data_IF_058333453071
#
_entry.id   IF_058333453071
#
_cell.length_a   1.000
_cell.length_b   1.000
_cell.length_c   1.000
_cell.angle_alpha   90.00
_cell.angle_beta   90.00
_cell.angle_gamma   90.00
#
_symmetry.space_group_name_H-M   'P 1'
#
loop_
_entity.id
_entity.type
_entity.pdbx_description
1 polymer ?
#
# COMPACT_ATOMS: atom_id res chain seq x y z
N UNK A 1 -41.85 -30.23 -5.50
CA UNK A 1 -42.98 -30.66 -5.09
C UNK A 1 -43.52 -32.30 -5.85
N UNK A 2 -43.44 -33.53 -5.06
CA UNK A 2 -43.90 -33.51 -3.88
C UNK A 2 -43.32 -34.33 -2.10
N UNK A 3 -41.75 -34.95 -3.09
CA UNK A 3 -40.96 -35.06 -2.24
C UNK A 3 -40.01 -34.37 -1.29
N UNK A 4 -39.70 -32.91 -2.07
CA UNK A 4 -38.81 -32.29 -1.27
C UNK A 4 -39.90 -31.15 0.01
N UNK A 5 -41.13 -31.63 -0.08
CA UNK A 5 -41.68 -30.83 0.87
C UNK A 5 -41.69 -31.53 2.26
N UNK A 6 -41.75 -32.59 1.77
CA UNK A 6 -41.85 -33.93 3.09
C UNK A 6 -40.67 -33.59 4.30
N UNK A 7 -39.61 -33.67 3.45
CA UNK A 7 -38.23 -33.36 4.47
C UNK A 7 -38.11 -32.23 4.63
N UNK A 8 -38.62 -30.97 4.35
CA UNK A 8 -38.52 -29.54 5.39
C UNK A 8 -39.67 -29.68 6.08
N UNK A 9 -41.07 -30.80 6.19
CA UNK A 9 -42.10 -30.64 7.00
C UNK A 9 -41.51 -31.53 8.53
N UNK A 10 -40.70 -32.33 7.87
CA UNK A 10 -40.39 -33.28 9.37
C UNK A 10 -39.22 -32.97 9.85
N UNK A 11 -38.49 -32.17 9.29
CA UNK A 11 -37.36 -31.27 10.03
C UNK A 11 -37.71 -30.65 11.19
N UNK A 12 -39.25 -29.24 10.88
CA UNK A 12 -39.68 -28.61 11.39
C UNK A 12 -40.52 -29.32 12.61
N UNK A 13 -41.04 -30.65 12.60
CA UNK A 13 -41.99 -31.14 13.22
C UNK A 13 -40.64 -32.10 14.56
N UNK A 14 -39.49 -32.22 13.98
CA UNK A 14 -39.01 -33.17 15.48
C UNK A 14 -37.88 -31.33 16.03
N UNK A 15 -37.87 -30.51 15.33
CA UNK A 15 -37.95 -29.54 16.54
C UNK A 15 -38.63 -29.06 17.60
N UNK A 16 -39.89 -29.71 17.88
CA UNK A 16 -40.99 -29.59 18.48
C UNK A 16 -41.24 -30.62 19.68
N UNK A 17 -40.21 -31.18 19.72
CA UNK A 17 -40.54 -32.43 21.04
C UNK A 17 -38.73 -32.56 21.56
N UNK A 18 -38.12 -31.59 22.17
CA UNK A 18 -37.40 -31.40 23.22
C UNK A 18 -37.40 -30.58 23.97
N UNK A 19 -37.61 -30.18 25.15
CA UNK A 19 -37.23 -28.82 26.07
C UNK A 19 -36.42 -29.49 26.58
N UNK A 20 -35.25 -28.36 27.11
CA UNK A 20 -34.71 -28.26 28.34
C UNK A 20 -35.37 -26.61 28.93
N UNK A 21 -35.89 -26.48 30.30
CA UNK A 21 -36.31 -25.61 30.86
C UNK A 21 -35.81 -24.13 30.27
N UNK A 22 -37.22 -23.33 30.56
CA UNK A 22 -36.90 -22.36 30.05
C UNK A 22 -36.39 -21.42 30.98
N UNK A 23 -35.66 -21.53 31.96
CA UNK A 23 -34.77 -20.36 33.02
C UNK A 23 -33.52 -20.38 32.46
N UNK A 24 -32.70 -21.01 31.42
CA UNK A 24 -31.83 -20.96 30.96
C UNK A 24 -31.26 -19.95 29.42
N UNK A 25 -32.38 -19.95 28.88
CA UNK A 25 -32.55 -19.18 27.80
C UNK A 25 -32.47 -17.71 27.89
N UNK A 26 -33.45 -17.17 28.81
CA UNK A 26 -33.71 -16.05 29.42
C UNK A 26 -32.21 -15.16 29.77
N UNK A 27 -30.88 -16.26 30.27
CA UNK A 27 -30.06 -15.33 31.12
C UNK A 27 -28.81 -15.43 29.15
N UNK A 28 -29.32 -16.38 28.48
CA UNK A 28 -28.55 -16.26 27.29
C UNK A 28 -28.93 -14.75 26.24
N UNK A 29 -30.45 -15.09 25.87
CA UNK A 29 -31.10 -13.75 25.87
C UNK A 29 -30.53 -12.26 25.98
N UNK A 30 -30.48 -12.53 27.03
CA UNK A 30 -30.24 -11.23 28.14
C UNK A 30 -28.57 -10.67 27.70
N UNK A 31 -27.47 -11.81 27.96
CA UNK A 31 -26.54 -11.71 27.87
C UNK A 31 -25.90 -11.25 26.23
N UNK A 32 -26.90 -12.01 24.99
CA UNK A 32 -26.39 -12.09 23.55
C UNK A 32 -26.90 -10.08 23.44
N UNK A 33 -28.01 -9.90 24.14
CA UNK A 33 -28.48 -8.28 23.88
C UNK A 33 -27.89 -7.21 24.41
N UNK A 34 -27.31 -7.70 25.45
CA UNK A 34 -26.43 -6.48 26.33
C UNK A 34 -25.07 -6.59 25.74
N UNK A 35 -24.36 -7.83 25.28
CA UNK A 35 -23.21 -7.86 24.23
C UNK A 35 -23.48 -7.17 22.62
N UNK A 36 -24.99 -7.25 22.17
CA UNK A 36 -24.94 -6.36 20.99
C UNK A 36 -25.80 -4.90 21.61
N UNK A 37 -25.76 -4.46 22.73
CA UNK A 37 -26.11 -3.33 22.88
C UNK A 37 -24.59 -2.22 23.43
N UNK A 38 -23.91 -3.29 24.06
CA UNK A 38 -22.59 -2.51 24.01
C UNK A 38 -21.84 -2.19 22.86
N UNK A 39 -21.90 -3.53 21.96
CA UNK A 39 -20.87 -3.22 20.72
C UNK A 39 -21.62 -2.53 19.74
N UNK A 40 -23.18 -2.09 19.71
CA UNK A 40 -23.83 -1.32 18.86
C UNK A 40 -23.18 0.39 19.53
N UNK A 41 -23.20 0.21 20.50
CA UNK A 41 -23.52 1.34 21.68
C UNK A 41 -21.73 2.13 21.51
N UNK A 42 -20.92 1.67 21.40
CA UNK A 42 -19.25 1.80 20.87
C UNK A 42 -18.94 1.81 19.34
N UNK A 43 -19.88 1.03 18.69
CA UNK A 43 -19.52 1.26 17.21
C UNK A 43 -20.04 2.43 16.79
N UNK A 44 -21.58 2.94 17.50
CA UNK A 44 -22.44 4.50 16.89
C UNK A 44 -21.82 5.56 18.10
N UNK A 45 -20.86 5.29 18.75
CA UNK A 45 -20.04 6.28 19.66
C UNK A 45 -18.35 6.76 18.37
N UNK A 46 -18.16 5.55 18.34
CA UNK A 46 -16.69 5.73 17.54
C UNK A 46 -17.28 6.29 15.85
N UNK A 47 -18.13 5.81 15.64
CA UNK A 47 -18.71 6.23 14.23
C UNK A 47 -19.37 7.70 14.52
N UNK A 48 -19.92 8.16 15.59
CA UNK A 48 -20.18 9.68 15.94
C UNK A 48 -19.62 10.66 16.36
N UNK A 49 -18.25 9.81 17.13
CA UNK A 49 -16.87 10.79 17.12
C UNK A 49 -16.34 10.93 16.39
N UNK A 50 -15.79 9.81 15.50
CA UNK A 50 -15.91 10.29 14.32
C UNK A 50 -16.15 10.81 12.87
N UNK A 51 -17.74 11.13 13.41
CA UNK A 51 -18.40 11.95 12.27
C UNK A 51 -18.32 13.37 12.97
N UNK A 52 -18.14 13.42 14.19
CA UNK A 52 -18.08 14.58 14.66
C UNK A 52 -16.57 15.46 14.64
N UNK A 53 -15.84 14.61 14.99
CA UNK A 53 -14.42 14.66 14.67
C UNK A 53 -14.66 15.40 12.98
N UNK A 54 -14.90 14.65 11.85
CA UNK A 54 -15.24 15.26 10.42
C UNK A 54 -15.45 16.46 10.77
N UNK A 55 -17.05 16.51 11.09
CA UNK A 55 -17.71 17.71 11.31
C UNK A 55 -16.82 19.24 11.81
N UNK A 56 -16.07 18.62 13.27
CA UNK A 56 -15.15 19.79 13.94
C UNK A 56 -13.84 20.14 12.67
N UNK A 57 -12.87 19.00 12.51
CA UNK A 57 -12.05 19.10 11.50
C UNK A 57 -12.66 20.06 9.88
N UNK A 58 -13.65 19.74 9.67
CA UNK A 58 -14.48 20.28 8.85
C UNK A 58 -14.44 21.52 8.93
N UNK A 59 -14.72 22.06 10.02
CA UNK A 59 -14.83 23.34 10.55
C UNK A 59 -13.50 24.20 11.13
N UNK A 60 -13.14 23.38 11.44
CA UNK A 60 -11.59 24.13 11.44
C UNK A 60 -11.11 24.51 10.15
N UNK A 61 -11.01 23.63 9.42
CA UNK A 61 -10.34 24.12 7.69
C UNK A 61 -10.84 25.47 7.30
N UNK A 62 -12.48 25.37 7.45
CA UNK A 62 -12.61 26.40 6.47
C UNK A 62 -12.93 27.76 7.55
N UNK A 63 -12.04 27.66 8.32
CA UNK A 63 -11.86 28.83 9.37
C UNK A 63 -10.53 29.89 9.48
N UNK A 64 -9.54 28.97 9.14
CA UNK A 64 -8.40 28.88 9.47
C UNK A 64 -7.54 29.29 8.25
N UNK A 65 -7.82 29.33 7.24
CA UNK A 65 -6.72 29.95 5.68
C UNK A 65 -5.86 29.07 5.51
N UNK A 66 -5.88 27.93 6.33
CA UNK A 66 -4.73 26.82 6.00
C UNK A 66 -4.67 26.45 4.58
N UNK A 67 -3.63 25.81 4.46
CA UNK A 67 -3.12 24.83 3.14
C UNK A 67 -4.23 23.48 2.72
N UNK A 68 -4.46 23.06 3.85
CA UNK A 68 -5.45 21.88 3.93
C UNK A 68 -6.98 22.02 3.51
N UNK A 69 -7.70 23.33 4.14
CA UNK A 69 -8.38 24.40 3.87
C UNK A 69 -8.60 24.87 2.62
N UNK A 70 -7.43 25.18 2.14
CA UNK A 70 -7.40 25.82 0.74
C UNK A 70 -7.22 24.55 -0.70
N UNK A 71 -7.05 23.24 -0.18
CA UNK A 71 -6.93 22.08 -0.90
C UNK A 71 -8.58 21.48 -1.29
N UNK A 72 -8.94 21.70 0.13
CA UNK A 72 -10.43 21.15 0.37
C UNK A 72 -11.19 22.19 -0.54
N UNK A 73 -11.20 23.33 -0.74
CA UNK A 73 -11.82 24.27 -1.07
C UNK A 73 -11.51 24.08 -2.57
N UNK A 74 -10.72 23.77 -2.99
CA UNK A 74 -10.02 23.52 -4.38
C UNK A 74 -10.58 22.49 -5.02
N UNK A 75 -10.59 21.60 -3.84
CA UNK A 75 -11.17 20.21 -4.24
C UNK A 75 -12.92 20.13 -4.56
N UNK A 76 -13.04 21.40 -4.30
CA UNK A 76 -14.82 21.11 -3.77
C UNK A 76 -15.20 22.02 -5.31
N UNK A 77 -14.51 22.91 -5.83
CA UNK A 77 -14.83 23.13 -7.52
C UNK A 77 -15.55 22.41 -8.03
N UNK A 78 -16.36 23.08 -9.29
CA UNK A 78 -16.80 22.52 -10.54
C UNK A 78 -16.13 21.16 -10.96
N UNK A 79 -16.44 20.08 -11.11
CA UNK A 79 -15.84 18.75 -11.82
C UNK A 79 -16.06 18.94 -13.66
N UNK A 80 -14.71 19.13 -14.05
CA UNK A 80 -14.53 19.63 -15.39
C UNK A 80 -15.28 18.34 -16.13
N UNK A 81 -15.90 18.37 -17.76
CA UNK A 81 -16.65 17.40 -18.44
C UNK A 81 -16.18 15.96 -18.42
N UNK A 82 -14.91 15.56 -18.28
CA UNK A 82 -13.93 14.12 -18.23
C UNK A 82 -14.37 13.34 -17.09
N UNK A 83 -14.74 14.15 -15.83
CA UNK A 83 -15.50 12.96 -15.23
C UNK A 83 -16.57 12.54 -15.35
N UNK A 84 -17.40 12.96 -16.52
CA UNK A 84 -18.91 12.08 -16.85
C UNK A 84 -18.23 10.57 -17.35
N UNK A 85 -17.50 10.32 -17.73
CA UNK A 85 -17.36 8.84 -17.93
C UNK A 85 -16.44 8.15 -16.88
N UNK A 86 -16.52 8.47 -15.63
CA UNK A 86 -16.58 8.15 -14.47
C UNK A 86 -16.95 6.96 -13.92
N UNK A 87 -16.41 5.76 -14.18
CA UNK A 87 -16.95 4.04 -13.97
C UNK A 87 -15.83 3.57 -13.27
N UNK A 88 -16.30 2.59 -12.33
CA UNK A 88 -14.93 1.91 -11.65
C UNK A 88 -14.95 0.69 -12.10
N UNK A 89 -13.62 0.19 -12.97
CA UNK A 89 -13.74 -1.22 -13.28
C UNK A 89 -13.27 -1.78 -12.19
N UNK A 90 -13.51 -3.04 -11.16
CA UNK A 90 -12.84 -3.93 -10.41
C UNK A 90 -11.83 -4.86 -10.57
N UNK A 91 -11.55 -4.65 -12.05
CA UNK A 91 -10.10 -5.05 -12.98
C UNK A 91 -9.63 -4.53 -13.81
N UNK A 92 -8.52 -3.90 -13.49
CA UNK A 92 -7.65 -2.89 -14.62
C UNK A 92 -6.06 -3.99 -14.71
N UNK A 93 -5.67 -3.26 -16.15
CA UNK A 93 -3.95 -3.92 -16.08
C UNK A 93 -3.54 -3.06 -16.91
N UNK A 94 -2.34 -3.05 -17.22
CA UNK A 94 -1.34 -2.45 -17.80
C UNK A 94 -1.94 -2.45 -19.52
N UNK A 95 -2.61 -3.42 -19.76
CA UNK A 95 -3.15 -3.55 -21.25
C UNK A 95 -4.58 -3.80 -21.36
N UNK A 96 -5.49 -3.34 -20.28
CA UNK A 96 -6.96 -3.14 -20.67
C UNK A 96 -6.99 -1.30 -21.25
N UNK A 97 -8.51 -2.24 -21.85
CA UNK A 97 -8.76 -1.17 -23.18
C UNK A 97 -8.99 0.52 -22.33
N UNK A 98 -8.30 1.68 -23.35
CA UNK A 98 -8.29 2.75 -23.16
C UNK A 98 -9.17 3.62 -22.40
N UNK A 99 -9.92 3.52 -23.39
CA UNK A 99 -11.69 4.75 -23.50
C UNK A 99 -12.37 3.46 -23.30
N UNK A 100 -12.61 2.60 -22.46
CA UNK A 100 -13.71 1.21 -22.19
C UNK A 100 -13.34 1.31 -20.40
N UNK A 101 -11.84 1.18 -20.10
CA UNK A 101 -11.37 0.94 -18.68
C UNK A 101 -10.95 1.62 -17.96
N UNK A 102 -9.24 2.16 -18.67
CA UNK A 102 -8.49 2.76 -18.33
C UNK A 102 -8.97 4.64 -17.72
N UNK A 103 -9.29 4.91 -19.21
CA UNK A 103 -9.86 6.15 -18.32
C UNK A 103 -11.04 6.24 -17.58
N UNK A 104 -12.13 5.41 -17.89
CA UNK A 104 -13.34 5.51 -16.87
C UNK A 104 -12.86 5.53 -15.78
N UNK A 105 -12.10 4.67 -14.98
CA UNK A 105 -11.33 4.41 -13.97
C UNK A 105 -9.95 5.64 -13.61
N UNK A 106 -9.57 6.01 -14.45
CA UNK A 106 -8.64 7.13 -13.97
C UNK A 106 -9.49 8.30 -13.33
N UNK A 107 -10.82 8.61 -14.14
CA UNK A 107 -11.47 9.68 -13.83
C UNK A 107 -12.29 9.20 -12.80
N UNK A 108 -12.98 8.23 -12.24
CA UNK A 108 -13.45 7.57 -10.83
C UNK A 108 -12.58 7.80 -9.78
N UNK A 109 -10.79 7.46 -10.03
CA UNK A 109 -10.32 7.82 -9.22
C UNK A 109 -9.62 8.75 -8.64
N UNK A 110 -9.79 9.65 -9.65
CA UNK A 110 -9.04 11.30 -9.33
C UNK A 110 -10.45 12.14 -8.90
N UNK A 111 -11.77 11.74 -9.07
CA UNK A 111 -12.83 12.23 -8.79
C UNK A 111 -12.94 11.66 -7.06
N UNK A 112 -12.97 10.16 -6.45
CA UNK A 112 -12.86 9.98 -5.48
C UNK A 112 -11.33 10.42 -4.52
N UNK A 113 -10.92 10.60 -5.24
CA UNK A 113 -9.29 11.68 -4.77
C UNK A 113 -9.46 12.67 -3.72
N UNK A 114 -10.20 13.84 -4.99
CA UNK A 114 -10.61 15.10 -4.66
C UNK A 114 -11.96 14.90 -3.29
N UNK A 115 -12.63 13.70 -3.70
CA UNK A 115 -13.68 13.65 -3.20
C UNK A 115 -13.16 13.21 -1.08
N UNK A 116 -11.94 12.23 -1.17
CA UNK A 116 -11.33 12.55 -0.20
C UNK A 116 -10.52 13.60 0.56
N UNK A 117 -9.89 14.70 -0.06
CA UNK A 117 -9.77 15.58 0.10
C UNK A 117 -10.60 16.77 0.72
N UNK A 118 -11.98 17.03 0.03
CA UNK A 118 -12.43 17.70 0.35
C UNK A 118 -13.12 16.72 1.87
N UNK A 119 -12.98 16.22 1.86
CA UNK A 119 -13.74 15.20 3.25
C UNK A 119 -12.51 15.59 4.65
N UNK A 120 -11.05 15.88 3.81
CA UNK A 120 -10.52 15.87 5.06
C UNK A 120 -9.16 14.56 5.36
N UNK A 121 -9.80 13.63 4.02
CA UNK A 121 -9.51 12.59 4.55
C UNK A 121 -7.94 12.43 3.92
N UNK A 122 -6.80 11.98 4.72
CA UNK A 122 -5.25 12.50 4.43
C UNK A 122 -5.09 10.75 3.94
N UNK A 123 -5.22 9.96 4.94
CA UNK A 123 -4.87 9.21 4.07
C UNK A 123 -5.73 7.61 3.12
N UNK A 124 -7.02 8.32 3.06
CA UNK A 124 -7.53 7.68 1.99
C UNK A 124 -7.24 8.45 0.82
N UNK A 125 -7.15 9.91 0.57
CA UNK A 125 -6.62 11.18 -0.71
C UNK A 125 -5.10 10.29 -0.77
N UNK A 126 -4.36 10.12 0.58
CA UNK A 126 -3.22 9.60 -0.20
C UNK A 126 -2.90 8.02 -0.75
N UNK A 127 -3.55 7.43 -0.34
CA UNK A 127 -4.30 5.76 -0.73
C UNK A 127 -4.45 5.51 -2.28
N UNK A 128 -5.11 6.26 -2.74
CA UNK A 128 -6.74 6.54 -3.57
C UNK A 128 -5.08 7.32 -4.73
N UNK A 129 -4.32 8.05 -4.28
CA UNK A 129 -3.00 8.88 -5.30
C UNK A 129 -2.31 8.00 -5.69
N UNK A 130 -1.69 7.62 -4.89
CA UNK A 130 -0.38 6.88 -5.09
C UNK A 130 -0.69 5.58 -5.08
N UNK A 131 -1.90 4.47 -4.91
CA UNK A 131 -2.06 3.68 -5.80
C UNK A 131 -2.75 3.16 -7.05
N UNK A 132 -3.62 4.41 -7.10
CA UNK A 132 -4.59 4.11 -8.61
C UNK A 132 -4.21 5.23 -9.06
N UNK A 133 -4.41 6.44 -8.70
CA UNK A 133 -4.08 7.46 -9.67
C UNK A 133 -2.92 7.53 -10.76
N UNK A 134 -1.81 7.63 -10.01
CA UNK A 134 -0.79 7.32 -10.40
C UNK A 134 -0.13 6.35 -11.04
N UNK A 135 -0.85 5.16 -10.84
CA UNK A 135 -0.62 3.91 -11.44
C UNK A 135 -1.24 4.34 -12.85
N UNK A 136 -2.73 4.30 -12.79
CA UNK A 136 -3.45 4.00 -14.35
C UNK A 136 -2.89 5.64 -14.61
N UNK A 137 -2.68 6.78 -14.78
CA UNK A 137 -1.95 7.53 -15.97
C UNK A 137 -0.57 6.82 -16.33
N UNK A 138 0.31 6.31 -15.17
CA UNK A 138 1.91 5.33 -15.61
C UNK A 138 1.10 4.55 -16.69
N UNK A 139 -0.29 3.59 -16.83
CA UNK A 139 0.03 2.96 -17.98
C UNK A 139 -1.07 3.43 -19.25
N UNK A 140 -1.51 4.62 -19.11
CA UNK A 140 -2.13 5.48 -19.89
C UNK A 140 -0.69 6.05 -20.79
N UNK A 141 0.02 6.92 -19.85
CA UNK A 141 0.91 7.64 -20.90
C UNK A 141 2.20 6.83 -21.60
N UNK A 142 1.87 5.07 -21.28
CA UNK A 142 2.60 4.51 -22.20
C UNK A 142 2.13 3.84 -23.25
N UNK A 143 0.68 4.07 -23.36
CA UNK A 143 0.04 3.07 -24.50
C UNK A 143 -0.97 4.58 -25.11
N UNK A 144 -1.37 5.82 -24.69
CA UNK A 144 -2.15 6.58 -25.13
C UNK A 144 -0.95 7.15 -26.75
N UNK A 145 -1.29 7.30 -27.93
CA UNK A 145 -0.76 7.72 -28.58
C UNK A 145 -1.25 9.07 -29.09
N UNK A 146 -2.98 9.08 -28.82
CA UNK A 146 -2.98 10.58 -29.12
C UNK A 146 -2.62 12.03 -28.20
N UNK A 147 -1.60 12.67 -28.45
CA UNK A 147 -1.13 13.79 -28.03
C UNK A 147 -2.30 14.11 -27.45
N UNK A 148 -3.52 15.00 -28.13
CA UNK A 148 -4.21 15.64 -27.91
C UNK A 148 -5.32 15.27 -26.54
N UNK A 149 -5.56 13.77 -26.59
CA UNK A 149 -6.51 13.94 -25.48
C UNK A 149 -5.50 13.34 -24.31
N UNK A 150 -3.88 12.92 -24.62
CA UNK A 150 -3.22 12.77 -22.98
C UNK A 150 -3.02 13.76 -21.98
N UNK A 151 -2.75 14.84 -23.41
CA UNK A 151 -2.81 16.03 -23.13
C UNK A 151 -4.07 16.80 -21.73
N UNK A 152 -5.27 16.83 -22.20
CA UNK A 152 -6.16 16.47 -21.61
C UNK A 152 -6.34 16.19 -19.85
N UNK A 153 -5.87 15.02 -19.96
CA UNK A 153 -5.76 14.20 -18.79
C UNK A 153 -4.77 14.42 -18.21
N UNK A 154 -3.50 14.82 -18.95
CA UNK A 154 -2.05 15.39 -18.23
C UNK A 154 -2.54 16.60 -17.28
N UNK A 155 -2.94 17.55 -17.77
CA UNK A 155 -3.62 18.96 -16.88
C UNK A 155 -4.26 18.54 -16.15
N UNK A 156 -5.17 17.87 -16.41
CA UNK A 156 -6.53 17.54 -15.01
C UNK A 156 -5.41 16.56 -14.34
N UNK A 157 -4.39 16.13 -14.40
CA UNK A 157 -3.58 15.27 -12.99
C UNK A 157 -2.51 15.93 -12.40
N UNK A 158 -2.34 17.00 -13.00
CA UNK A 158 -1.40 17.94 -12.82
C UNK A 158 -2.04 18.71 -11.85
N UNK A 159 -3.10 19.24 -12.35
CA UNK A 159 -4.19 20.34 -11.51
C UNK A 159 -4.50 19.59 -10.03
N UNK A 160 -4.76 18.16 -9.99
CA UNK A 160 -5.86 16.98 -8.61
C UNK A 160 -3.69 17.32 -8.26
N UNK A 161 -2.78 16.53 -8.72
CA UNK A 161 -1.38 17.06 -8.45
C UNK A 161 -1.14 17.91 -7.12
N UNK A 162 -1.29 19.35 -7.37
CA UNK A 162 -1.31 20.65 -6.97
C UNK A 162 -2.31 20.45 -5.70
N UNK A 163 -3.37 19.92 -5.97
CA UNK A 163 -4.22 19.90 -4.95
C UNK A 163 -4.12 18.80 -3.78
N UNK A 164 -3.54 17.42 -3.62
CA UNK A 164 -3.63 16.47 -3.39
C UNK A 164 -1.93 17.02 -2.56
N UNK A 165 -1.29 17.85 -3.47
CA UNK A 165 0.35 18.27 -2.79
C UNK A 165 -0.10 19.14 -1.37
N UNK A 166 -1.54 20.23 -1.96
CA UNK A 166 -1.35 21.34 -1.09
C UNK A 166 -1.50 20.27 0.25
N UNK A 167 -2.49 19.34 0.06
CA UNK A 167 -3.46 18.90 1.18
C UNK A 167 -2.14 18.23 2.37
N UNK A 168 -1.10 17.12 1.71
CA UNK A 168 0.36 16.44 2.00
C UNK A 168 0.75 17.34 2.29
N UNK A 169 1.24 18.38 1.50
CA UNK A 169 2.73 19.03 2.29
C UNK A 169 2.42 20.43 3.31
N UNK A 170 0.94 20.78 3.42
CA UNK A 170 0.67 21.68 4.47
C UNK A 170 0.97 23.37 4.18
N UNK A 171 1.57 24.26 4.40
CA UNK A 171 2.34 25.10 4.10
C UNK A 171 3.51 24.95 3.68
N UNK A 172 4.33 23.78 3.64
CA UNK A 172 5.71 23.45 2.77
C UNK A 172 5.67 24.08 1.12
N UNK A 173 6.34 24.48 0.81
CA UNK A 173 6.83 25.52 -0.25
C UNK A 173 6.65 24.92 -1.54
N UNK A 174 5.70 25.19 -2.45
CA UNK A 174 5.60 24.89 -3.71
C UNK A 174 6.88 23.59 -4.34
N UNK A 175 7.12 22.67 -4.76
CA UNK A 175 8.01 22.36 -6.16
C UNK A 175 8.11 23.26 -7.37
N UNK A 176 9.54 23.51 -6.72
CA UNK A 176 10.42 24.38 -8.07
C UNK A 176 10.21 23.49 -9.34
N UNK A 177 10.18 22.05 -8.83
CA UNK A 177 10.47 21.36 -10.46
C UNK A 177 12.27 20.91 -10.29
N UNK A 178 12.75 21.35 -9.72
CA UNK A 178 14.97 21.29 -9.16
C UNK A 178 14.29 19.95 -8.01
N UNK A 179 14.49 18.88 -8.14
CA UNK A 179 13.99 18.08 -7.33
C UNK A 179 15.30 18.42 -5.96
N UNK A 180 16.36 18.19 -6.15
CA UNK A 180 17.72 18.71 -5.47
C UNK A 180 16.85 20.04 -4.59
N UNK A 181 17.07 21.17 -4.89
CA UNK A 181 16.01 22.06 -3.99
C UNK A 181 14.84 21.70 -3.94
N UNK A 182 13.85 21.35 -4.13
CA UNK A 182 12.90 21.03 -3.55
C UNK A 182 12.93 19.71 -2.43
N UNK A 183 14.12 18.64 -2.56
CA UNK A 183 14.22 18.10 -1.05
C UNK A 183 14.95 18.71 0.10
N UNK A 184 16.11 20.07 -0.36
CA UNK A 184 16.35 21.05 0.74
C UNK A 184 15.16 21.78 1.54
N UNK A 185 13.98 22.39 0.14
CA UNK A 185 12.91 23.10 0.85
C UNK A 185 12.34 22.48 1.73
N UNK A 186 11.85 21.05 1.30
CA UNK A 186 11.71 19.96 2.58
C UNK A 186 11.56 19.92 3.76
N UNK A 187 13.08 19.37 3.76
CA UNK A 187 13.79 19.12 4.81
C UNK A 187 13.92 20.79 5.60
N UNK A 188 14.20 21.42 5.36
CA UNK A 188 14.36 23.00 5.99
C UNK A 188 13.05 23.00 6.65
N UNK A 189 11.53 23.47 5.92
CA UNK A 189 10.39 23.23 6.13
C UNK A 189 9.99 22.87 7.17
N UNK A 190 10.22 21.30 7.61
CA UNK A 190 10.10 20.72 8.83
C UNK A 190 10.91 21.09 10.04
N UNK A 191 12.15 21.24 9.41
CA UNK A 191 13.12 21.96 10.85
C UNK A 191 12.59 23.48 10.81
N UNK A 192 12.26 23.61 10.61
CA UNK A 192 11.87 24.92 10.90
C UNK A 192 10.54 24.77 11.84
N UNK A 193 9.38 24.17 11.35
CA UNK A 193 8.38 23.66 12.04
C UNK A 193 8.85 22.97 12.97
N UNK A 194 9.57 22.23 13.31
CA UNK A 194 10.03 21.42 14.97
C UNK A 194 10.64 22.63 15.68
N UNK A 195 11.36 23.66 15.42
CA UNK A 195 11.74 24.72 15.78
C UNK A 195 10.73 25.74 16.56
N UNK A 196 9.40 25.81 15.68
CA UNK A 196 8.52 26.80 16.05
C UNK A 196 7.37 25.95 17.18
N UNK A 197 7.31 24.45 17.16
CA UNK A 197 6.27 24.05 17.38
C UNK A 197 6.27 24.42 19.22
N UNK A 198 5.24 24.72 19.59
CA UNK A 198 5.39 24.81 21.38
C UNK A 198 4.97 23.48 21.53
N UNK A 199 4.54 22.33 20.73
CA UNK A 199 4.18 21.14 21.21
C UNK A 199 5.52 20.24 21.18
N UNK A 200 5.66 18.99 22.08
CA UNK A 200 6.53 18.76 22.12
C UNK A 200 6.18 17.46 20.85
N UNK A 201 5.11 16.82 20.82
CA UNK A 201 4.88 15.53 19.69
C UNK A 201 4.91 16.01 18.68
N UNK A 202 4.24 17.77 18.24
CA UNK A 202 4.04 18.23 17.13
C UNK A 202 5.98 18.34 16.67
N UNK A 203 6.89 18.43 17.43
CA UNK A 203 8.29 18.91 17.30
C UNK A 203 8.84 17.87 17.33
N UNK A 204 8.45 16.52 17.50
CA UNK A 204 9.31 15.32 16.87
C UNK A 204 8.54 14.90 15.76
N UNK A 205 7.20 15.05 15.42
CA UNK A 205 6.77 14.62 14.14
C UNK A 205 7.69 15.47 12.68
N UNK A 206 7.53 17.13 13.29
CA UNK A 206 8.23 17.50 12.53
C UNK A 206 9.89 16.96 12.61
N UNK A 207 10.46 16.72 13.68
CA UNK A 207 11.81 16.36 13.74
C UNK A 207 12.20 14.97 12.70
N UNK A 208 11.22 14.13 12.91
CA UNK A 208 11.18 12.68 12.40
C UNK A 208 10.42 12.73 10.90
N UNK A 209 9.93 13.54 10.29
CA UNK A 209 9.58 13.80 8.82
C UNK A 209 11.01 14.65 7.95
N UNK A 210 11.62 15.46 8.95
CA UNK A 210 12.69 15.93 8.30
C UNK A 210 13.71 14.83 8.09
N UNK A 211 13.67 14.24 9.46
CA UNK A 211 15.10 13.20 9.85
C UNK A 211 14.57 12.17 8.24
N UNK A 212 14.04 11.45 8.22
CA UNK A 212 13.55 10.06 7.65
C UNK A 212 13.36 10.37 6.21
N UNK A 213 13.24 12.17 5.59
CA UNK A 213 12.96 12.71 4.13
C UNK A 213 14.98 12.85 3.84
N UNK A 214 15.83 13.12 4.72
CA UNK A 214 17.24 13.35 4.69
C UNK A 214 17.38 12.38 3.85
N UNK A 215 17.23 10.94 4.84
CA UNK A 215 17.84 9.70 4.14
C UNK A 215 17.41 9.21 3.57
N UNK A 216 16.18 9.43 2.72
CA UNK A 216 15.58 9.10 1.67
C UNK A 216 16.41 9.29 0.24
N UNK A 217 16.51 11.36 1.04
CA UNK A 217 17.06 11.94 -0.41
C UNK A 217 18.51 11.28 -0.99
N UNK A 218 19.18 11.12 0.46
CA UNK A 218 20.57 10.42 0.43
C UNK A 218 20.56 9.18 -0.41
N UNK A 219 19.28 8.19 0.19
CA UNK A 219 19.58 7.49 -0.99
C UNK A 219 19.39 7.42 -2.25
N UNK A 220 18.32 8.09 -3.08
CA UNK A 220 18.25 8.35 -3.93
C UNK A 220 19.01 9.35 -4.70
N UNK A 221 20.09 9.47 -4.09
CA UNK A 221 21.40 10.26 -4.84
C UNK A 221 20.71 12.03 -5.07
N UNK A 222 19.55 12.51 -4.54
CA UNK A 222 19.05 13.33 -4.49
C UNK A 222 20.29 14.65 -4.03
N UNK A 223 21.31 14.11 -2.86
CA UNK A 223 21.39 15.52 -2.16
C UNK A 223 22.88 14.68 -2.20
N UNK A 224 23.86 15.64 -1.52
CA UNK A 224 25.51 14.76 -1.61
C UNK A 224 26.13 15.07 -0.40
N UNK A 225 27.26 14.63 -0.05
CA UNK A 225 27.89 15.24 1.11
C UNK A 225 28.61 16.59 0.75
N UNK A 226 29.36 16.98 -0.56
CA UNK A 226 29.90 18.24 -0.85
C UNK A 226 28.52 19.10 -0.78
N UNK A 227 27.37 19.14 -1.03
CA UNK A 227 26.51 20.28 -0.66
C UNK A 227 26.46 21.20 -0.10
N UNK A 228 26.78 22.45 0.01
CA UNK A 228 27.06 23.37 1.11
C UNK A 228 25.69 23.36 2.06
N UNK A 229 24.49 23.12 1.54
CA UNK A 229 22.85 23.19 2.78
C UNK A 229 22.97 21.80 3.26
N UNK A 230 23.92 20.40 2.84
CA UNK A 230 24.07 19.20 3.33
C UNK A 230 24.18 19.36 4.97
N UNK A 231 25.16 19.70 5.55
CA UNK A 231 25.78 20.32 6.71
C UNK A 231 24.93 20.66 7.53
N UNK A 232 24.42 22.08 6.74
CA UNK A 232 23.31 22.92 7.40
C UNK A 232 22.47 22.01 8.16
N UNK A 233 21.57 21.36 7.21
CA UNK A 233 20.65 20.34 7.28
C UNK A 233 20.63 19.22 8.59
N UNK A 234 22.05 18.77 8.40
CA UNK A 234 22.38 18.02 9.61
C UNK A 234 22.66 18.47 10.58
N UNK A 235 23.73 19.57 10.94
CA UNK A 235 23.27 20.04 12.42
C UNK A 235 22.11 20.68 13.03
N UNK A 236 21.65 20.79 11.99
CA UNK A 236 19.45 21.04 12.54
C UNK A 236 19.19 20.28 13.18
N UNK A 237 19.17 19.09 12.14
CA UNK A 237 18.78 17.86 12.93
C UNK A 237 19.35 17.35 14.05
N UNK A 238 21.21 17.32 14.22
CA UNK A 238 21.26 16.75 15.38
C UNK A 238 21.01 17.84 16.58
N UNK A 239 20.51 19.25 16.24
CA UNK A 239 20.34 20.10 17.34
C UNK A 239 18.50 19.40 17.74
N UNK A 240 17.72 19.48 16.85
CA UNK A 240 16.71 19.26 17.55
C UNK A 240 16.34 18.01 17.87
N UNK A 241 17.08 16.77 17.75
CA UNK A 241 17.35 15.61 18.37
C UNK A 241 17.78 15.64 19.96
N UNK A 242 19.11 16.43 19.93
CA UNK A 242 19.36 16.42 21.62
C UNK A 242 18.31 17.58 22.30
N UNK A 243 17.26 17.95 21.67
CA UNK A 243 16.50 18.78 22.57
C UNK A 243 14.87 17.80 22.87
N UNK A 244 15.06 16.80 22.22
CA UNK A 244 13.97 15.67 22.43
C UNK A 244 14.20 14.59 22.63
N UNK A 245 15.64 14.23 23.04
CA UNK A 245 16.48 13.34 24.07
C UNK A 245 15.54 13.37 25.08
N UNK A 246 16.09 14.25 25.83
CA UNK A 246 14.96 14.67 27.43
C UNK A 246 14.08 13.97 27.94
N UNK A 247 13.12 14.54 26.35
CA UNK A 247 11.51 13.57 26.59
C UNK A 247 11.13 11.88 26.81
N UNK A 248 12.55 11.20 26.43
CA UNK A 248 12.45 9.88 26.66
C UNK A 248 11.77 9.09 25.37
N UNK A 249 11.13 9.35 24.37
CA UNK A 249 10.79 8.96 23.57
C UNK A 249 11.53 7.87 23.15
N UNK A 250 10.79 6.46 22.88
CA UNK A 250 11.56 5.16 22.57
C UNK A 250 11.98 4.77 21.12
N UNK A 251 10.71 5.40 20.14
CA UNK A 251 11.40 5.92 18.95
C UNK A 251 11.67 6.93 18.14
N UNK A 252 12.31 7.70 18.93
CA UNK A 252 13.47 8.98 18.37
C UNK A 252 14.58 8.57 17.18
N UNK A 253 14.36 8.79 16.08
CA UNK A 253 15.12 8.46 14.83
C UNK A 253 16.54 9.14 15.06
N UNK A 254 17.88 8.35 15.00
CA UNK A 254 19.28 8.75 15.00
C UNK A 254 19.06 9.19 13.73
N UNK A 255 19.87 10.59 13.65
CA UNK A 255 20.68 11.50 13.01
C UNK A 255 21.96 10.81 12.15
N UNK A 256 22.15 9.88 11.47
CA UNK A 256 23.57 9.30 10.93
C UNK A 256 24.03 10.64 10.13
N UNK A 257 25.51 10.40 10.26
CA UNK A 257 26.26 10.89 8.83
C UNK A 257 26.28 10.52 7.89
N UNK A 258 26.56 11.29 6.85
CA UNK A 258 26.32 10.95 4.93
C UNK A 258 26.94 9.39 5.16
N UNK A 259 28.14 9.33 5.32
CA UNK A 259 28.52 8.09 5.41
C UNK A 259 28.28 6.97 6.10
N UNK A 260 27.47 7.28 7.12
CA UNK A 260 26.58 5.92 7.80
C UNK A 260 25.66 5.63 7.19
N UNK A 261 24.47 7.10 7.01
CA UNK A 261 23.66 6.82 5.74
C UNK A 261 23.86 5.97 4.53
N UNK A 262 24.69 6.25 3.75
CA UNK A 262 24.75 5.94 2.51
C UNK A 262 25.65 4.35 2.84
N UNK A 263 26.18 3.97 3.48
CA UNK A 263 26.34 2.43 4.56
C UNK A 263 25.25 1.83 4.45
N UNK A 264 24.34 1.88 5.23
CA UNK A 264 23.11 1.78 5.41
C UNK A 264 22.34 1.35 4.39
N UNK A 265 22.57 2.57 3.19
CA UNK A 265 22.07 1.92 2.10
C UNK A 265 22.78 1.03 1.38
N UNK A 266 24.17 1.04 1.31
CA UNK A 266 25.12 0.28 0.40
C UNK A 266 24.48 -1.03 0.19
N UNK A 267 23.95 -1.57 1.02
CA UNK A 267 23.14 -2.95 0.75
C UNK A 267 21.81 -3.24 0.36
N UNK A 268 21.17 -1.46 0.57
CA UNK A 268 19.42 -2.03 -0.17
C UNK A 268 20.10 -1.85 -1.88
N UNK A 269 19.81 -3.00 -2.69
CA UNK A 269 19.55 -2.63 -3.89
C UNK A 269 18.79 -1.23 -4.64
N UNK A 270 20.05 -0.71 -5.53
CA UNK A 270 19.57 0.19 -6.77
C UNK A 270 17.78 -0.94 -7.64
N UNK A 271 16.64 -0.70 -6.95
CA UNK A 271 15.99 -0.95 -7.82
C UNK A 271 16.29 -2.13 -9.15
N UNK A 272 16.71 -1.25 -9.61
CA UNK A 272 16.67 -1.73 -11.16
C UNK A 272 17.91 -2.69 -11.37
N UNK A 273 18.71 -3.16 -10.47
CA UNK A 273 19.81 -4.18 -10.93
C UNK A 273 19.00 -5.26 -10.00
N UNK A 274 18.42 -5.10 -9.47
CA UNK A 274 17.61 -6.67 -8.15
C UNK A 274 16.63 -6.68 -9.21
N UNK A 275 15.67 -6.28 -10.34
CA UNK A 275 14.89 -6.36 -11.13
C UNK A 275 15.40 -6.93 -12.94
N UNK A 276 16.80 -7.14 -12.69
CA UNK A 276 17.61 -7.56 -14.42
C UNK A 276 17.35 -9.01 -13.60
N UNK A 277 17.98 -9.20 -12.20
CA UNK A 277 18.53 -10.70 -11.96
C UNK A 277 17.00 -11.33 -11.12
N UNK A 278 15.91 -10.85 -11.40
CA UNK A 278 15.27 -11.13 -10.25
C UNK A 278 15.11 -11.44 -8.65
N UNK A 279 16.03 -10.84 -8.49
CA UNK A 279 16.72 -10.99 -6.97
C UNK A 279 15.70 -9.76 -6.11
N UNK A 280 14.84 -10.56 -5.47
CA UNK A 280 14.26 -9.87 -4.37
C UNK A 280 13.94 -10.61 -3.39
N UNK A 281 14.21 -10.33 -1.98
CA UNK A 281 14.47 -11.01 -1.09
C UNK A 281 13.22 -10.89 -0.19
N UNK A 282 12.60 -9.58 0.37
CA UNK A 282 11.37 -9.64 1.08
C UNK A 282 10.55 -10.74 0.78
N UNK A 283 10.62 -11.43 2.07
CA UNK A 283 9.22 -12.35 2.43
C UNK A 283 8.07 -11.86 2.81
N UNK A 284 7.29 -11.22 2.06
CA UNK A 284 6.13 -10.24 2.68
C UNK A 284 5.16 -11.18 3.19
N UNK A 285 5.28 -12.35 3.44
CA UNK A 285 4.20 -13.60 3.71
C UNK A 285 4.80 -14.81 4.64
N UNK A 286 4.36 -15.03 5.37
CA UNK A 286 4.64 -15.90 6.49
C UNK A 286 3.35 -16.87 6.63
N UNK A 287 2.38 -16.84 6.09
CA UNK A 287 1.51 -17.95 6.09
C UNK A 287 1.74 -19.08 5.71
N UNK A 288 1.01 -20.56 6.28
CA UNK A 288 0.89 -22.08 5.75
C UNK A 288 0.89 -22.55 4.70
N UNK A 289 0.34 -21.33 4.01
CA UNK A 289 0.12 -22.01 2.27
C UNK A 289 1.32 -21.36 1.45
N UNK A 290 2.42 -19.82 2.09
CA UNK A 290 3.75 -19.55 1.52
C UNK A 290 4.70 -21.13 1.04
N UNK A 291 4.84 -21.72 2.57
CA UNK A 291 5.29 -23.08 2.65
C UNK A 291 5.28 -24.08 1.34
N UNK A 292 3.91 -24.70 1.40
CA UNK A 292 3.40 -25.46 0.29
C UNK A 292 3.57 -24.85 -1.22
N UNK A 293 3.36 -23.65 -1.44
CA UNK A 293 3.36 -23.25 -2.69
C UNK A 293 4.92 -23.26 -3.01
N UNK A 294 5.82 -22.69 -2.20
CA UNK A 294 7.03 -22.93 -1.72
C UNK A 294 7.76 -24.29 -2.75
N UNK A 295 7.31 -25.33 -1.52
CA UNK A 295 7.42 -26.81 -1.67
C UNK A 295 6.73 -27.01 -3.56
N UNK A 296 6.06 -26.85 -4.47
CA UNK A 296 5.43 -26.90 -5.04
C UNK A 296 6.17 -26.25 -6.51
N UNK A 297 6.68 -24.56 -6.32
CA UNK A 297 7.82 -24.02 -7.19
C UNK A 297 8.70 -24.83 -7.40
N UNK A 298 9.13 -25.73 -6.09
CA UNK A 298 10.54 -25.89 -6.03
C UNK A 298 10.47 -27.45 -7.03
N UNK A 299 9.78 -28.52 -6.69
CA UNK A 299 9.18 -29.27 -7.41
C UNK A 299 8.90 -29.32 -8.90
N UNK A 300 8.19 -28.30 -9.55
CA UNK A 300 8.58 -27.85 -11.24
C UNK A 300 9.56 -27.30 -11.43
N UNK A 301 10.44 -26.61 -10.73
CA UNK A 301 12.31 -26.25 -11.16
C UNK A 301 13.04 -27.98 -11.18
N UNK A 302 12.32 -28.26 -10.37
CA UNK A 302 13.61 -29.85 -10.38
C UNK A 302 12.98 -30.00 -11.53
N UNK A 303 12.02 -30.99 -11.73
CA UNK A 303 11.32 -31.53 -12.97
C UNK A 303 11.70 -30.97 -14.33
N UNK A 304 11.30 -29.52 -14.37
CA UNK A 304 11.52 -28.85 -15.81
C UNK A 304 12.52 -28.61 -16.03
N UNK A 305 14.11 -27.90 -14.91
CA UNK A 305 15.43 -27.64 -15.57
C UNK A 305 16.18 -28.47 -14.79
N UNK A 306 15.89 -29.21 -14.14
CA UNK A 306 16.80 -30.57 -13.70
C UNK A 306 18.09 -29.93 -12.95
N UNK A 307 17.36 -28.67 -11.74
CA UNK A 307 18.72 -28.22 -10.94
C UNK A 307 19.97 -29.25 -10.18
N UNK A 308 20.82 -29.34 -10.31
CA UNK A 308 21.57 -29.66 -9.18
C UNK A 308 21.50 -29.33 -7.58
N UNK A 309 20.71 -28.49 -7.41
CA UNK A 309 20.21 -27.85 -5.84
C UNK A 309 19.58 -26.46 -6.30
N UNK A 310 18.56 -26.29 -5.16
CA UNK A 310 17.74 -24.94 -5.08
C UNK A 310 18.63 -25.01 -3.69
N UNK A 311 18.45 -23.49 -3.98
CA UNK A 311 19.61 -22.67 -3.20
C UNK A 311 18.13 -22.07 -2.16
N UNK A 312 17.67 -21.39 -2.83
CA UNK A 312 16.96 -20.72 -1.69
C UNK A 312 15.20 -20.37 -2.74
N UNK A 313 13.91 -20.05 -1.91
CA UNK A 313 12.51 -20.35 -2.63
C UNK A 313 12.13 -18.82 -1.75
N UNK A 314 11.78 -18.25 -2.67
CA UNK A 314 11.02 -16.50 -1.69
C UNK A 314 9.45 -16.69 -2.55
N UNK A 315 8.05 -16.46 -1.45
CA UNK A 315 7.17 -15.78 -1.62
C UNK A 315 7.05 -14.64 -1.45
N UNK A 316 7.06 -13.75 -2.95
CA UNK A 316 7.18 -11.99 -3.32
C UNK A 316 5.74 -11.64 -2.63
N UNK A 317 4.29 -11.67 -3.16
CA UNK A 317 2.68 -11.38 -2.87
C UNK A 317 1.88 -12.44 -3.68
N UNK A 318 0.46 -12.01 -2.96
CA UNK A 318 -0.78 -12.74 -3.64
C UNK A 318 -1.44 -11.57 -3.84
N UNK A 319 -1.93 -11.14 -4.76
CA UNK A 319 -3.04 -10.15 -5.42
C UNK A 319 -4.67 -10.64 -5.41
N UNK A 320 -5.61 -10.20 -5.19
CA UNK A 320 -6.56 -10.74 -5.03
C UNK A 320 -7.08 -10.07 -7.03
N UNK A 321 -6.81 -11.28 -7.44
CA UNK A 321 -7.38 -10.91 -9.27
C UNK A 321 -9.28 -11.19 -9.44
N UNK A 322 -9.61 -11.76 -8.05
CA UNK A 322 -11.07 -11.77 -8.47
C UNK A 322 -11.95 -12.23 -7.02
N UNK A 323 -12.95 -11.87 -7.31
CA UNK A 323 -14.13 -12.37 -5.98
C UNK A 323 -15.01 -13.01 -6.55
N UNK A 324 -15.51 -14.26 -5.65
CA UNK A 324 -16.60 -14.82 -6.09
C UNK A 324 -17.71 -14.90 -5.34
N UNK A 325 -18.89 -14.52 -5.51
CA UNK A 325 -19.73 -14.38 -4.94
C UNK A 325 -20.83 -15.27 -5.49
N UNK A 326 -21.78 -15.41 -4.44
CA UNK A 326 -22.91 -16.01 -4.58
C UNK A 326 -24.19 -15.38 -4.07
N UNK A 327 -24.97 -14.29 -5.05
CA UNK A 327 -25.43 -12.84 -4.82
C UNK A 327 -24.55 -12.14 -4.21
N UNK A 328 -25.05 -11.51 -3.53
CA UNK A 328 -24.17 -10.14 -2.39
C UNK A 328 -22.93 -10.58 -1.81
N UNK A 329 -23.41 -11.66 -1.56
CA UNK A 329 -21.69 -12.30 -0.53
C UNK A 329 -20.69 -12.95 -1.07
N UNK A 330 -19.92 -12.70 -0.76
CA UNK A 330 -18.25 -13.09 -0.98
C UNK A 330 -18.23 -14.50 -0.65
N UNK A 331 -17.99 -14.93 -1.46
CA UNK A 331 -18.20 -16.61 -1.27
C UNK A 331 -16.77 -17.13 -1.45
N UNK A 332 -16.00 -16.55 -2.07
CA UNK A 332 -14.16 -16.73 -2.14
C UNK A 332 -13.41 -15.35 -2.88
N UNK A 333 -12.09 -15.88 -2.73
CA UNK A 333 -11.21 -14.94 -3.27
C UNK A 333 -9.99 -16.19 -4.41
N UNK A 334 -10.17 -15.31 -5.44
CA UNK A 334 -9.13 -15.56 -6.45
C UNK A 334 -8.03 -15.06 -5.95
N UNK A 335 -6.78 -15.67 -5.73
CA UNK A 335 -5.45 -14.77 -5.45
C UNK A 335 -4.70 -15.50 -6.67
N UNK A 336 -4.06 -14.25 -7.33
CA UNK A 336 -2.55 -15.12 -8.08
C UNK A 336 -1.39 -14.65 -7.49
N UNK A 337 -0.75 -15.98 -7.03
CA UNK A 337 0.43 -15.64 -5.96
C UNK A 337 2.00 -16.00 -6.55
N UNK A 338 3.11 -15.29 -6.20
CA UNK A 338 4.01 -15.54 -6.58
C UNK A 338 5.26 -15.90 -6.19
N UNK A 339 5.72 -17.15 -6.57
CA UNK A 339 7.10 -17.60 -6.32
C UNK A 339 8.37 -17.70 -6.80
N UNK A 340 9.39 -16.82 -6.10
CA UNK A 340 10.61 -17.24 -6.78
C UNK A 340 11.41 -17.99 -6.65
N UNK A 341 12.50 -18.56 -7.61
CA UNK A 341 12.76 -19.78 -7.24
C UNK A 341 14.32 -19.35 -7.80
N UNK A 342 15.85 -19.78 -6.57
CA UNK A 342 16.89 -19.67 -7.00
C UNK A 342 17.38 -20.84 -6.88
N UNK A 343 18.66 -21.30 -7.96
CA UNK A 343 18.97 -22.92 -8.10
C UNK A 343 20.23 -22.84 -9.13
N UNK A 344 21.09 -24.31 -8.95
CA UNK A 344 22.50 -23.81 -9.50
C UNK A 344 21.49 -25.39 -10.85
N UNK A 345 22.47 -24.83 -11.85
CA UNK A 345 21.83 -26.08 -12.79
C UNK A 345 23.58 -25.60 -14.16
N UNK A 346 23.87 -26.55 -13.98
CA UNK A 346 25.40 -27.18 -14.98
C UNK A 346 26.52 -26.23 -14.52
N UNK A 347 26.54 -26.02 -13.61
CA UNK A 347 27.53 -24.79 -12.75
C UNK A 347 27.42 -23.97 -12.61
N UNK A 348 25.88 -23.22 -13.06
CA UNK A 348 25.87 -21.76 -12.90
C UNK A 348 24.44 -21.85 -12.15
N UNK A 349 24.46 -20.56 -11.63
CA UNK A 349 23.43 -20.01 -10.55
C UNK A 349 22.26 -19.28 -11.96
N UNK A 350 20.92 -19.63 -11.18
CA UNK A 350 20.04 -19.44 -11.83
C UNK A 350 18.54 -18.85 -10.99
N UNK A 351 17.95 -17.75 -11.54
CA UNK A 351 16.85 -17.50 -10.68
C UNK A 351 15.63 -17.49 -12.23
N UNK A 352 14.33 -17.83 -11.48
CA UNK A 352 12.86 -17.97 -12.04
C UNK A 352 11.78 -17.48 -11.38
N UNK A 353 10.64 -17.39 -11.71
CA UNK A 353 9.73 -16.76 -11.16
C UNK A 353 8.62 -18.37 -11.63
N UNK A 354 7.47 -18.53 -10.93
CA UNK A 354 6.15 -19.08 -11.02
C UNK A 354 5.35 -18.50 -10.70
N UNK A 355 4.20 -18.45 -10.99
CA UNK A 355 2.56 -18.00 -11.09
C UNK A 355 1.75 -19.04 -10.07
N UNK A 356 1.57 -19.04 -9.47
CA UNK A 356 0.29 -19.89 -8.94
C UNK A 356 -1.68 -19.09 -9.25
N UNK A 357 -2.31 -19.56 -9.54
CA UNK A 357 -4.00 -19.45 -9.00
C UNK A 357 -3.97 -19.93 -7.92
N UNK A 358 -4.49 -19.24 -6.35
CA UNK A 358 -5.89 -19.90 -5.72
C UNK A 358 -6.85 -19.43 -5.80
N UNK A 359 -7.82 -20.15 -5.50
CA UNK A 359 -9.07 -20.08 -4.65
C UNK A 359 -8.84 -20.39 -2.76
N UNK A 360 -9.54 -18.80 -1.99
CA UNK A 360 -9.12 -18.79 -1.01
C UNK A 360 -10.96 -18.53 -0.85
N UNK A 361 -11.57 -19.67 0.08
CA UNK A 361 -12.97 -19.63 0.38
C UNK A 361 -12.89 -18.60 1.70
N UNK A 362 -14.01 -18.36 1.85
CA UNK A 362 -14.14 -17.66 3.10
C UNK A 362 -14.43 -18.36 4.38
N UNK A 363 -13.48 -19.24 5.07
CA UNK A 363 -13.86 -19.78 6.21
C UNK A 363 -13.40 -21.16 6.00
N UNK A 364 -12.75 -21.78 5.34
CA UNK A 364 -12.66 -22.62 4.52
C UNK A 364 -11.06 -23.49 4.06
N UNK A 365 -10.28 -24.87 4.33
CA UNK A 365 -9.29 -24.94 3.46
C UNK A 365 -9.41 -25.13 1.58
N UNK A 366 -7.91 -24.53 1.55
CA UNK A 366 -7.31 -24.29 -0.10
C UNK A 366 -7.59 -25.11 -1.07
N UNK A 367 -8.02 -24.54 -2.06
CA UNK A 367 -7.81 -25.28 -3.60
C UNK A 367 -7.24 -24.54 -4.36
N UNK A 368 -6.11 -25.10 -4.62
CA UNK A 368 -4.95 -24.60 -5.98
C UNK A 368 -5.52 -25.24 -7.31
N UNK A 369 -5.98 -24.01 -8.67
CA UNK A 369 -6.33 -24.25 -9.41
C UNK A 369 -6.05 -24.36 -11.11
N UNK A 370 -4.50 -23.86 -10.92
CA UNK A 370 -3.77 -24.42 -11.88
C UNK A 370 -2.47 -24.89 -11.93
N UNK A 371 -1.70 -25.36 -12.82
CA UNK A 371 0.06 -25.88 -12.68
C UNK A 371 0.88 -24.25 -12.77
N UNK A 372 1.67 -24.56 -12.00
CA UNK A 372 2.71 -23.81 -12.19
C UNK A 372 3.25 -23.60 -13.31
N UNK A 373 3.25 -21.91 -13.88
CA UNK A 373 3.61 -21.49 -15.09
C UNK A 373 5.39 -20.96 -14.72
N UNK A 374 6.04 -21.88 -15.36
CA UNK A 374 7.60 -21.35 -15.01
C UNK A 374 8.17 -20.47 -16.18
N UNK A 375 8.56 -19.34 -15.73
CA UNK A 375 9.20 -18.57 -16.71
C UNK A 375 10.89 -18.98 -17.31
N UNK A 376 11.25 -18.53 -18.29
CA UNK A 376 12.62 -18.64 -18.41
C UNK A 376 13.97 -18.30 -17.51
N UNK A 377 14.51 -19.48 -17.22
CA UNK A 377 15.63 -19.04 -16.19
C UNK A 377 16.51 -17.90 -16.57
N UNK A 378 16.96 -17.12 -15.45
CA UNK A 378 17.77 -15.81 -15.57
C UNK A 378 19.07 -16.27 -15.25
N UNK A 379 20.37 -15.49 -15.62
CA UNK A 379 21.98 -16.79 -15.03
C UNK A 379 21.76 -15.36 -14.41
N UNK A 380 22.52 -15.65 -12.97
CA UNK A 380 22.85 -14.87 -11.81
C UNK A 380 24.04 -14.73 -12.04
N UNK A 381 25.35 -13.62 -12.10
CA UNK A 381 26.57 -14.35 -12.08
C UNK A 381 26.85 -14.62 -10.79
N UNK A 382 27.71 -14.93 -10.77
CA UNK A 382 28.79 -15.76 -9.47
C UNK A 382 29.02 -14.82 -8.14
N UNK A 383 29.29 -13.43 -8.34
CA UNK A 383 29.41 -12.20 -7.96
C UNK A 383 28.57 -11.42 -7.14
N UNK A 384 27.51 -11.42 -7.61
CA UNK A 384 26.59 -11.33 -7.48
C UNK A 384 25.40 -12.32 -6.16
N UNK A 385 25.07 -13.90 -6.92
CA UNK A 385 25.32 -14.64 -5.71
C UNK A 385 26.00 -14.92 -4.58
N UNK A 386 27.12 -14.21 -4.45
CA UNK A 386 27.89 -14.70 -2.74
C UNK A 386 27.67 -13.26 -2.57
N UNK A 387 27.48 -12.47 -3.11
CA UNK A 387 26.83 -10.99 -2.47
C UNK A 387 25.50 -10.93 -1.90
N UNK A 388 24.61 -11.85 -2.30
CA UNK A 388 23.52 -11.44 -2.21
C UNK A 388 22.82 -13.33 -0.69
N UNK A 389 23.31 -14.21 -1.91
CA UNK A 389 22.49 -15.43 -1.04
C UNK A 389 23.18 -15.56 0.05
N UNK A 390 24.67 -15.22 0.27
CA UNK A 390 25.41 -16.00 1.83
C UNK A 390 24.74 -15.23 2.73
N UNK A 391 24.19 -14.30 2.61
CA UNK A 391 23.69 -13.10 3.75
C UNK A 391 22.60 -13.90 3.97
N UNK A 392 21.47 -14.67 3.64
CA UNK A 392 20.63 -15.48 4.57
C UNK A 392 20.76 -16.97 4.48
N UNK A 393 21.74 -16.94 4.97
CA UNK A 393 22.32 -18.35 5.53
C UNK A 393 22.81 -18.39 6.66
N UNK A 394 22.16 -17.21 7.33
CA UNK A 394 22.38 -17.14 9.31
C UNK A 394 21.05 -17.94 9.86
#
# INVERSE_FOLDING_TARGET
MKNLIKTILTMTLMLLLTTPSQAQFGKFLNKAKEKVKETVKEKTKEEVEHQADKAVKKTEAKVTGSPEAAAAAEAAEDLPEIYSIAKTSYAYGPDSPLEEVLYPELAFRLKKCLGHIKDGEVELASTTWNYNVVKIMGFVKKRDLNEERLKVWEDEFNRVEKIYTKLIRGDAPEPTGDKKTDAYNYMAYNIEKAKKASDRDKMKEFFTTAAMSREIYIKNDRISESDPKYKEIYDELVALRKKLEPYGYDNLIKVNTFAESKAEWKDTFEKEEAKQYNLFFEDNYTGADGDELKKLAANAVTKKYKATKIIHSNFKHGWFTNEERSGQRVTGHNKKCRVMIYFIADKKYYSCETSFVMQAPVGSNFTKTEWPGLTKPIEVPEEIFNREFKKFKK
#
